data_IF_441606833354
#
_entry.id   IF_441606833354
#
_cell.length_a   1.000
_cell.length_b   1.000
_cell.length_c   1.000
_cell.angle_alpha   90.00
_cell.angle_beta   90.00
_cell.angle_gamma   90.00
#
_symmetry.space_group_name_H-M   'P 1'
#
loop_
_entity.id
_entity.type
_entity.pdbx_description
1 polymer ?
#
# COMPACT_ATOMS: atom_id res chain seq x y z
N UNK A 1 -26.22 -6.21 -23.05
CA UNK A 1 -25.34 -6.83 -21.28
C UNK A 1 -25.35 -8.41 -20.86
N UNK A 2 -24.95 -9.00 -21.69
CA UNK A 2 -24.99 -10.50 -21.12
C UNK A 2 -24.44 -11.00 -19.78
N UNK A 3 -24.66 -12.02 -19.23
CA UNK A 3 -24.03 -12.81 -18.00
C UNK A 3 -23.37 -13.82 -18.60
N UNK A 4 -22.33 -13.90 -18.19
CA UNK A 4 -21.67 -15.04 -18.68
C UNK A 4 -20.80 -15.86 -17.48
N UNK A 5 -21.24 -16.87 -17.41
CA UNK A 5 -20.81 -17.85 -16.43
C UNK A 5 -19.78 -18.38 -16.71
N UNK A 6 -18.63 -18.76 -16.10
CA UNK A 6 -17.02 -19.37 -16.17
C UNK A 6 -17.33 -20.77 -16.00
N UNK A 7 -18.86 -21.13 -15.63
CA UNK A 7 -18.88 -22.83 -15.60
C UNK A 7 -19.03 -23.18 -17.61
N UNK A 8 -20.19 -22.41 -17.96
CA UNK A 8 -20.15 -23.12 -19.34
C UNK A 8 -19.04 -23.06 -20.31
N UNK A 9 -17.93 -22.36 -20.09
CA UNK A 9 -16.47 -22.50 -20.34
C UNK A 9 -16.01 -23.54 -19.88
N UNK A 10 -16.19 -24.37 -18.89
CA UNK A 10 -15.56 -25.30 -18.80
C UNK A 10 -14.98 -25.19 -17.48
N UNK A 11 -14.66 -24.37 -16.25
CA UNK A 11 -14.47 -23.92 -14.87
C UNK A 11 -15.03 -24.73 -14.25
N UNK A 12 -14.31 -25.44 -13.51
CA UNK A 12 -15.14 -26.56 -12.08
C UNK A 12 -15.44 -25.75 -11.16
N UNK A 13 -14.36 -25.00 -10.76
CA UNK A 13 -14.66 -23.89 -9.87
C UNK A 13 -14.50 -25.62 -7.88
N UNK A 14 -14.29 -25.99 -8.43
CA UNK A 14 -13.19 -27.12 -7.20
C UNK A 14 -12.34 -27.12 -6.45
N UNK A 15 -11.83 -25.86 -6.23
CA UNK A 15 -10.17 -25.53 -5.69
C UNK A 15 -9.04 -26.36 -5.92
N UNK A 16 -9.44 -27.69 -6.66
CA UNK A 16 -8.35 -28.55 -6.94
C UNK A 16 -8.02 -28.52 -8.74
N UNK A 17 -8.61 -27.96 -9.23
CA UNK A 17 -8.95 -28.00 -10.89
C UNK A 17 -8.65 -26.33 -11.49
N UNK A 18 -7.51 -26.53 -12.19
CA UNK A 18 -6.58 -25.11 -12.78
C UNK A 18 -8.06 -24.66 -13.46
N UNK A 19 -8.03 -23.44 -13.32
CA UNK A 19 -9.80 -22.94 -14.49
C UNK A 19 -8.93 -21.86 -14.80
N UNK A 20 -8.16 -21.41 -15.15
CA UNK A 20 -7.58 -20.41 -15.58
C UNK A 20 -7.92 -20.10 -17.27
N UNK A 21 -7.61 -21.13 -18.54
CA UNK A 21 -8.35 -20.97 -19.63
C UNK A 21 -9.89 -21.25 -19.80
N UNK A 22 -10.43 -21.67 -18.92
CA UNK A 22 -11.89 -21.93 -18.68
C UNK A 22 -12.45 -20.01 -18.58
N UNK A 23 -11.67 -19.51 -17.70
CA UNK A 23 -12.10 -18.00 -17.21
C UNK A 23 -11.91 -17.44 -18.05
N UNK A 24 -10.30 -17.58 -18.62
CA UNK A 24 -10.31 -16.67 -19.43
C UNK A 24 -10.65 -16.63 -20.81
N UNK A 25 -11.16 -17.89 -21.46
CA UNK A 25 -12.29 -18.04 -22.25
C UNK A 25 -13.45 -17.18 -22.00
N UNK A 26 -14.04 -17.41 -21.16
CA UNK A 26 -15.35 -16.55 -20.71
C UNK A 26 -14.74 -14.85 -20.53
N UNK A 27 -13.73 -14.57 -20.51
CA UNK A 27 -13.42 -13.47 -20.45
C UNK A 27 -13.05 -12.66 -22.22
N UNK A 28 -12.69 -13.27 -22.32
CA UNK A 28 -12.21 -13.31 -24.35
C UNK A 28 -13.83 -13.56 -24.95
N UNK A 29 -14.32 -14.29 -24.99
CA UNK A 29 -16.25 -13.85 -25.36
C UNK A 29 -17.28 -12.83 -25.12
N UNK A 30 -16.40 -12.47 -24.07
CA UNK A 30 -17.17 -11.03 -23.51
C UNK A 30 -17.27 -10.04 -24.69
N UNK A 31 -18.23 -9.64 -24.75
CA UNK A 31 -18.71 -8.21 -25.39
C UNK A 31 -18.86 -6.83 -24.48
N UNK A 32 -18.36 -5.82 -25.10
CA UNK A 32 -18.52 -4.30 -24.44
C UNK A 32 -19.87 -4.44 -23.57
N UNK A 33 -20.09 -4.27 -22.15
CA UNK A 33 -20.70 -4.38 -20.92
C UNK A 33 -21.04 -5.46 -20.40
N UNK A 34 -20.55 -6.72 -20.58
CA UNK A 34 -20.87 -7.53 -20.53
C UNK A 34 -20.45 -8.32 -18.84
N UNK A 35 -21.13 -9.09 -18.34
CA UNK A 35 -20.26 -9.65 -17.19
C UNK A 35 -20.05 -11.22 -17.00
N UNK A 36 -18.65 -10.93 -16.39
CA UNK A 36 -18.11 -12.75 -16.73
C UNK A 36 -18.20 -13.23 -15.40
N UNK A 37 -18.83 -13.85 -14.58
CA UNK A 37 -19.53 -14.44 -13.49
C UNK A 37 -19.13 -15.62 -12.89
N UNK A 38 -17.91 -15.68 -11.52
CA UNK A 38 -17.71 -16.25 -10.82
C UNK A 38 -18.59 -17.24 -10.04
N UNK A 39 -19.43 -17.80 -10.23
CA UNK A 39 -20.30 -18.11 -9.21
C UNK A 39 -21.16 -19.30 -8.93
N UNK A 40 -22.31 -19.64 -8.36
CA UNK A 40 -22.59 -21.16 -7.35
C UNK A 40 -21.70 -21.93 -6.27
N UNK A 41 -21.00 -20.64 -5.98
CA UNK A 41 -20.09 -21.07 -4.18
C UNK A 41 -18.92 -21.94 -5.05
N UNK A 42 -18.32 -21.24 -6.24
CA UNK A 42 -17.18 -22.12 -6.47
C UNK A 42 -16.06 -21.54 -6.22
N UNK A 43 -15.08 -22.32 -5.72
CA UNK A 43 -13.48 -22.22 -5.54
C UNK A 43 -12.80 -22.44 -6.80
N UNK A 44 -12.61 -21.11 -7.70
CA UNK A 44 -11.79 -21.41 -8.80
C UNK A 44 -10.21 -20.89 -8.39
N UNK A 45 -9.26 -21.95 -8.52
CA UNK A 45 -8.18 -22.21 -8.40
C UNK A 45 -7.77 -21.60 -10.24
N UNK A 46 -6.62 -20.70 -9.80
CA UNK A 46 -6.25 -20.19 -11.38
C UNK A 46 -4.53 -19.28 -11.26
N UNK A 47 -4.09 -19.31 -12.33
CA UNK A 47 -3.41 -18.65 -12.60
C UNK A 47 -3.40 -17.10 -13.12
N UNK A 48 -2.73 -16.89 -14.25
CA UNK A 48 -3.03 -15.46 -14.84
C UNK A 48 -3.78 -15.31 -15.80
N UNK A 49 -4.93 -14.60 -15.09
CA UNK A 49 -5.89 -13.75 -15.80
C UNK A 49 -5.58 -12.10 -16.31
N UNK A 50 -6.25 -12.32 -17.92
CA UNK A 50 -5.56 -10.99 -18.60
C UNK A 50 -7.27 -10.17 -18.43
N UNK A 51 -7.41 -8.95 -18.13
CA UNK A 51 -8.55 -7.92 -18.72
C UNK A 51 -8.90 -7.72 -19.44
N UNK A 52 -9.68 -7.38 -20.47
CA UNK A 52 -10.00 -6.08 -21.45
C UNK A 52 -11.04 -4.91 -21.07
N UNK A 53 -11.39 -4.12 -21.74
CA UNK A 53 -11.97 -2.72 -21.63
C UNK A 53 -14.10 -3.35 -21.79
N UNK A 54 -14.37 -2.47 -20.96
CA UNK A 54 -15.76 -2.69 -21.10
C UNK A 54 -16.58 -3.93 -20.17
N UNK A 55 -15.84 -4.33 -19.35
CA UNK A 55 -15.75 -5.65 -19.04
C UNK A 55 -15.95 -5.71 -17.21
N UNK A 56 -17.13 -6.02 -16.94
CA UNK A 56 -17.59 -6.69 -15.34
C UNK A 56 -16.59 -7.71 -14.88
N UNK A 57 -15.44 -8.24 -14.58
CA UNK A 57 -15.78 -9.47 -13.63
C UNK A 57 -16.46 -9.47 -11.96
N UNK A 58 -17.23 -10.40 -12.10
CA UNK A 58 -18.03 -10.97 -10.94
C UNK A 58 -17.78 -11.91 -10.12
N UNK A 59 -16.96 -11.30 -9.12
CA UNK A 59 -16.74 -13.03 -7.84
C UNK A 59 -18.24 -12.80 -6.88
N UNK A 60 -19.28 -13.92 -7.00
CA UNK A 60 -20.35 -13.99 -6.79
C UNK A 60 -20.03 -14.27 -5.05
N UNK A 61 -21.10 -13.45 -4.20
CA UNK A 61 -21.02 -13.82 -2.65
C UNK A 61 -20.92 -15.35 -2.11
N UNK A 62 -20.05 -15.93 -1.67
CA UNK A 62 -20.05 -17.56 -1.50
C UNK A 62 -18.95 -18.35 -2.36
N UNK A 63 -18.45 -17.36 -3.48
CA UNK A 63 -17.45 -17.40 -4.51
C UNK A 63 -15.64 -17.05 -4.25
N UNK A 64 -14.98 -17.97 -4.55
CA UNK A 64 -13.39 -17.55 -4.73
C UNK A 64 -12.82 -17.92 -5.63
N UNK A 65 -12.11 -16.66 -5.87
CA UNK A 65 -11.09 -16.39 -6.83
C UNK A 65 -9.69 -17.27 -6.17
N UNK A 66 -9.04 -17.95 -6.40
CA UNK A 66 -7.88 -18.61 -5.51
C UNK A 66 -6.74 -18.62 -6.79
N UNK A 67 -5.62 -17.52 -6.26
CA UNK A 67 -4.42 -17.65 -6.91
C UNK A 67 -3.38 -19.12 -6.33
N UNK A 68 -3.14 -19.45 -7.92
CA UNK A 68 -2.41 -20.64 -7.41
C UNK A 68 -1.37 -21.15 -6.83
N UNK A 69 -1.04 -21.68 -5.79
CA UNK A 69 0.43 -22.09 -5.17
C UNK A 69 1.14 -22.22 -5.75
N UNK A 70 1.14 -22.51 -7.52
CA UNK A 70 2.65 -22.80 -8.17
C UNK A 70 2.89 -21.76 -9.26
N UNK A 71 4.27 -20.99 -9.02
CA UNK A 71 4.08 -20.01 -9.64
C UNK A 71 4.58 -20.43 -11.40
N UNK A 72 4.63 -21.17 -11.68
CA UNK A 72 4.42 -22.02 -13.01
C UNK A 72 3.33 -21.59 -13.81
N UNK A 73 2.31 -21.58 -13.24
CA UNK A 73 0.77 -21.16 -13.14
C UNK A 73 0.54 -19.75 -13.84
N UNK A 74 1.76 -18.69 -13.86
CA UNK A 74 1.66 -17.55 -13.55
C UNK A 74 2.64 -17.18 -14.78
N UNK A 75 2.29 -15.87 -15.56
CA UNK A 75 3.22 -15.53 -16.70
C UNK A 75 3.76 -13.97 -16.23
N UNK A 76 4.89 -13.35 -16.74
CA UNK A 76 5.00 -11.97 -16.43
C UNK A 76 4.25 -11.44 -17.56
N UNK A 77 3.59 -10.15 -17.52
CA UNK A 77 2.97 -9.58 -18.05
C UNK A 77 3.55 -8.71 -19.09
N UNK A 78 4.71 -9.14 -19.31
CA UNK A 78 6.01 -7.65 -19.76
C UNK A 78 6.02 -6.66 -19.53
N UNK A 79 5.34 -6.08 -18.57
CA UNK A 79 5.99 -4.97 -17.49
C UNK A 79 6.65 -4.89 -16.66
N UNK A 80 7.99 -4.09 -16.87
CA UNK A 80 9.27 -4.29 -15.89
C UNK A 80 8.88 -2.46 -15.24
N UNK A 81 8.37 -2.37 -13.55
CA UNK A 81 8.43 -2.07 -12.75
C UNK A 81 9.48 -1.83 -11.70
N UNK A 82 10.21 -0.66 -11.80
CA UNK A 82 11.78 -0.50 -11.11
C UNK A 82 11.98 -0.96 -9.79
N UNK A 83 10.66 -0.78 -8.92
CA UNK A 83 11.42 -1.20 -7.51
C UNK A 83 10.89 -2.84 -7.45
N UNK A 84 10.26 -3.11 -8.34
CA UNK A 84 9.89 -4.50 -8.85
C UNK A 84 10.11 -5.43 -9.93
N UNK A 85 10.87 -6.35 -10.38
CA UNK A 85 11.18 -6.83 -11.22
C UNK A 85 10.12 -7.54 -11.88
N UNK A 86 10.02 -7.98 -12.86
CA UNK A 86 9.31 -8.85 -14.24
C UNK A 86 7.96 -8.51 -13.01
N UNK A 87 6.96 -8.44 -13.83
CA UNK A 87 5.64 -7.60 -13.06
C UNK A 87 4.97 -9.18 -13.70
N UNK A 88 4.51 -9.76 -12.71
CA UNK A 88 3.57 -10.96 -12.40
C UNK A 88 2.10 -10.94 -11.67
N UNK A 89 1.35 -11.38 -12.14
CA UNK A 89 -0.17 -10.97 -11.66
C UNK A 89 -0.77 -12.15 -11.74
N UNK A 90 -1.74 -12.07 -10.95
CA UNK A 90 -2.96 -13.32 -10.74
C UNK A 90 -4.11 -12.64 -11.67
N UNK A 91 -4.17 -11.39 -11.63
CA UNK A 91 -5.16 -9.94 -13.00
C UNK A 91 -4.33 -9.23 -12.86
N UNK A 92 -4.46 -8.85 -14.58
CA UNK A 92 -4.27 -8.20 -15.08
C UNK A 92 -4.70 -7.03 -16.35
N UNK A 93 -4.83 -6.08 -16.98
CA UNK A 93 -5.38 -5.14 -17.67
C UNK A 93 -4.22 -3.93 -18.16
N UNK A 94 -4.11 -3.91 -19.64
CA UNK A 94 -3.21 -3.01 -20.27
C UNK A 94 -3.25 -2.19 -20.98
N UNK A 95 -3.62 -0.90 -20.88
CA UNK A 95 -4.37 -0.21 -22.14
C UNK A 95 -5.33 -0.59 -22.17
N UNK A 96 -6.19 -0.79 -21.25
CA UNK A 96 -7.82 -0.88 -21.21
C UNK A 96 -8.46 0.29 -20.77
N UNK A 97 -10.09 -0.22 -20.67
CA UNK A 97 -10.79 1.18 -19.80
C UNK A 97 -12.12 0.16 -19.71
N UNK A 98 -13.01 1.56 -18.52
CA UNK A 98 -13.98 1.10 -18.06
C UNK A 98 -14.37 -0.71 -17.77
N UNK A 99 -13.54 -0.72 -16.45
CA UNK A 99 -12.85 -2.07 -15.97
C UNK A 99 -13.96 -1.94 -14.82
N UNK A 100 -14.44 -3.08 -14.23
CA UNK A 100 -15.25 -3.31 -13.09
C UNK A 100 -15.04 -4.42 -12.55
N UNK A 101 -14.52 -4.97 -11.30
CA UNK A 101 -14.38 -6.05 -10.27
C UNK A 101 -15.45 -5.92 -9.04
N UNK A 102 -16.30 -6.72 -8.59
CA UNK A 102 -17.15 -6.78 -7.59
C UNK A 102 -17.70 -8.08 -7.66
N UNK A 103 -18.66 -8.19 -6.88
CA UNK A 103 -19.51 -9.54 -6.70
C UNK A 103 -19.94 -9.77 -5.60
N UNK A 104 -19.23 -8.97 -3.95
CA UNK A 104 -19.30 -9.47 -3.04
C UNK A 104 -18.28 -11.12 -2.24
N UNK A 105 -17.57 -11.63 -3.23
CA UNK A 105 -17.06 -12.97 -3.50
C UNK A 105 -16.04 -12.74 -2.03
N UNK A 106 -14.73 -13.55 -2.66
CA UNK A 106 -13.39 -13.53 -2.07
C UNK A 106 -12.09 -13.59 -3.04
N UNK A 107 -11.15 -13.06 -3.07
CA UNK A 107 -9.97 -12.93 -3.52
C UNK A 107 -8.75 -13.82 -2.56
N UNK A 108 -8.66 -14.83 -2.90
CA UNK A 108 -7.43 -15.21 -1.94
C UNK A 108 -6.01 -15.67 -2.93
N UNK A 109 -4.92 -14.73 -2.31
CA UNK A 109 -3.72 -15.38 -3.53
C UNK A 109 -2.87 -15.75 -2.32
N UNK A 110 -2.92 -16.63 -1.35
CA UNK A 110 -2.26 -17.39 -0.95
C UNK A 110 -0.79 -17.13 -1.06
N UNK A 111 -0.52 -15.79 -0.36
CA UNK A 111 0.66 -15.34 -0.51
C UNK A 111 1.94 -15.99 0.69
N UNK A 112 1.23 -16.75 1.33
CA UNK A 112 1.99 -17.46 2.19
C UNK A 112 2.53 -18.73 0.84
N UNK A 113 2.37 -19.12 0.15
CA UNK A 113 3.05 -20.11 -0.67
C UNK A 113 4.30 -19.93 -1.36
N UNK A 114 4.60 -18.55 -1.12
CA UNK A 114 5.87 -17.81 -2.17
C UNK A 114 6.48 -17.29 -1.14
N UNK A 115 6.84 -17.39 0.41
CA UNK A 115 7.44 -17.00 1.26
C UNK A 115 7.78 -18.48 2.10
N UNK A 116 8.99 -17.78 2.37
CA UNK A 116 10.03 -18.60 3.32
C UNK A 116 9.79 -17.90 4.52
N UNK A 117 8.95 -18.16 5.62
CA UNK A 117 8.95 -17.73 6.98
C UNK A 117 10.18 -18.43 7.65
N UNK A 118 11.30 -18.81 7.24
CA UNK A 118 12.46 -19.05 8.21
C UNK A 118 13.17 -18.19 7.76
N UNK A 119 13.16 -17.30 6.62
CA UNK A 119 14.20 -16.41 5.91
C UNK A 119 13.99 -14.93 6.95
N UNK A 120 14.44 -14.22 7.54
CA UNK A 120 14.26 -12.79 7.78
C UNK A 120 14.92 -11.89 7.34
N UNK A 121 14.57 -10.66 7.86
CA UNK A 121 15.01 -9.60 7.04
C UNK A 121 16.50 -9.08 7.48
N UNK A 122 17.68 -9.09 6.99
CA UNK A 122 19.00 -9.09 7.52
C UNK A 122 18.75 -7.17 7.70
N UNK A 123 18.49 -6.82 8.28
CA UNK A 123 18.05 -5.64 9.26
C UNK A 123 18.84 -5.11 9.91
N UNK A 124 19.76 -3.83 10.15
CA UNK A 124 20.55 -3.15 11.50
C UNK A 124 19.85 -3.40 12.62
N UNK A 125 19.28 -4.92 12.91
CA UNK A 125 18.76 -5.37 14.18
C UNK A 125 20.03 -6.05 14.87
N UNK A 126 20.37 -5.57 16.26
CA UNK A 126 20.99 -6.48 17.45
C UNK A 126 20.45 -8.13 16.85
N UNK A 127 21.14 -8.94 16.86
CA UNK A 127 20.44 -10.73 16.71
C UNK A 127 19.84 -11.26 17.74
N UNK A 128 20.44 -10.92 19.11
CA UNK A 128 19.90 -11.55 20.13
C UNK A 128 18.50 -10.88 20.00
N UNK A 129 17.99 -9.78 20.17
CA UNK A 129 16.77 -9.06 20.49
C UNK A 129 15.63 -9.64 19.43
N UNK A 130 16.38 -9.38 18.12
CA UNK A 130 15.07 -10.52 16.92
C UNK A 130 15.25 -11.71 17.38
N UNK A 131 15.76 -12.62 17.75
CA UNK A 131 15.34 -14.05 17.89
C UNK A 131 14.38 -14.29 19.32
N UNK A 132 14.10 -13.11 20.27
CA UNK A 132 13.14 -12.93 21.16
C UNK A 132 11.74 -12.86 20.09
N UNK A 133 11.65 -11.94 19.19
CA UNK A 133 10.77 -11.50 18.47
C UNK A 133 10.20 -12.42 16.91
N UNK A 134 11.26 -13.18 17.06
CA UNK A 134 10.94 -14.03 15.60
C UNK A 134 8.96 -13.88 15.35
N UNK A 135 8.72 -14.33 15.77
CA UNK A 135 6.98 -14.72 15.39
C UNK A 135 6.30 -13.44 14.64
N UNK A 136 6.85 -11.99 15.05
CA UNK A 136 6.72 -10.53 14.46
C UNK A 136 7.51 -10.07 13.23
N UNK A 137 7.90 -10.72 12.97
CA UNK A 137 9.49 -10.12 11.93
C UNK A 137 8.71 -10.31 10.67
N UNK A 138 8.81 -8.76 10.19
CA UNK A 138 8.77 -9.03 8.39
C UNK A 138 9.50 -10.04 7.90
N UNK A 139 9.34 -11.18 6.72
CA UNK A 139 9.74 -11.79 5.68
C UNK A 139 10.05 -10.99 4.79
N UNK A 140 11.71 -10.68 4.26
CA UNK A 140 12.29 -10.15 3.87
C UNK A 140 13.54 -11.00 3.23
N UNK A 141 13.12 -11.26 1.71
CA UNK A 141 14.72 -11.74 1.50
C UNK A 141 14.43 -11.65 -0.30
N UNK A 142 15.84 -11.53 -0.96
CA UNK A 142 16.19 -11.51 -2.35
C UNK A 142 14.80 -12.81 -2.89
N UNK A 143 14.63 -14.01 -2.27
CA UNK A 143 13.48 -14.64 -3.14
C UNK A 143 12.49 -14.39 -2.79
N UNK A 144 11.93 -13.58 -2.18
CA UNK A 144 10.68 -13.04 -2.20
C UNK A 144 10.02 -12.13 -3.21
N UNK A 145 11.08 -11.52 -3.44
CA UNK A 145 11.02 -10.49 -4.42
C UNK A 145 11.38 -11.44 -6.23
N UNK A 146 11.75 -12.30 -6.30
CA UNK A 146 11.85 -12.67 -7.62
C UNK A 146 10.98 -13.98 -7.61
N UNK A 147 10.25 -14.70 -6.65
CA UNK A 147 10.16 -15.92 -6.96
C UNK A 147 8.40 -16.31 -6.41
N UNK A 148 7.79 -15.08 -6.38
CA UNK A 148 6.52 -14.52 -5.95
C UNK A 148 5.61 -13.92 -6.86
N UNK A 149 4.36 -14.07 -7.32
CA UNK A 149 3.67 -12.82 -8.01
C UNK A 149 3.85 -11.35 -7.09
N UNK A 150 4.12 -10.75 -8.03
CA UNK A 150 4.93 -9.39 -7.82
C UNK A 150 3.96 -8.12 -7.76
N UNK A 151 2.91 -8.26 -8.40
CA UNK A 151 2.28 -7.02 -8.79
C UNK A 151 0.65 -7.95 -9.01
N UNK A 152 -0.12 -8.69 -7.57
CA UNK A 152 -1.30 -9.62 -8.21
C UNK A 152 -2.16 -9.13 -8.94
N UNK A 153 -2.57 -7.80 -8.36
CA UNK A 153 -3.75 -7.10 -9.33
C UNK A 153 -3.30 -6.09 -9.72
N UNK A 154 -3.11 -5.77 -11.13
CA UNK A 154 -2.30 -5.12 -11.90
C UNK A 154 -3.30 -4.37 -12.86
N UNK A 155 -3.35 -2.83 -12.91
CA UNK A 155 -3.33 -2.32 -13.98
C UNK A 155 -2.12 -1.32 -14.40
N UNK A 156 -1.91 -1.48 -16.05
CA UNK A 156 -1.24 0.31 -16.68
C UNK A 156 -1.80 0.84 -17.67
N UNK A 157 -1.95 1.78 -17.37
CA UNK A 157 -2.32 3.00 -18.53
C UNK A 157 -3.95 2.44 -18.74
N UNK A 158 -4.62 2.33 -17.25
CA UNK A 158 -6.39 2.14 -17.94
C UNK A 158 -6.99 3.45 -17.15
N UNK A 159 -8.46 3.25 -17.79
CA UNK A 159 -8.89 4.44 -17.59
C UNK A 159 -10.02 3.87 -17.13
N UNK A 160 -10.70 4.67 -16.09
CA UNK A 160 -12.01 4.25 -15.49
C UNK A 160 -11.95 3.17 -14.96
N UNK A 161 -11.66 2.70 -13.62
CA UNK A 161 -11.54 1.44 -13.62
C UNK A 161 -12.51 1.44 -11.83
N UNK A 162 -13.20 0.80 -11.19
CA UNK A 162 -14.16 0.44 -10.39
C UNK A 162 -13.80 -0.98 -9.56
N UNK A 163 -13.12 -0.91 -8.71
CA UNK A 163 -13.20 -2.11 -8.09
C UNK A 163 -14.00 -1.72 -6.40
N UNK A 164 -14.94 -2.69 -6.08
CA UNK A 164 -15.73 -2.96 -4.90
C UNK A 164 -16.25 -3.69 -4.08
N UNK A 165 -16.53 -4.00 -3.37
CA UNK A 165 -17.15 -5.22 -2.40
C UNK A 165 -16.88 -6.44 -2.68
N UNK A 166 -15.50 -6.62 -2.24
CA UNK A 166 -14.76 -7.73 -2.51
C UNK A 166 -13.87 -7.88 -0.87
N UNK A 167 -13.32 -9.25 -0.96
CA UNK A 167 -12.61 -9.63 0.39
C UNK A 167 -11.40 -9.88 -0.21
N UNK A 168 -10.00 -9.51 0.07
CA UNK A 168 -9.15 -9.84 -0.69
C UNK A 168 -8.09 -10.65 0.84
N UNK A 169 -7.15 -11.34 0.71
CA UNK A 169 -6.46 -11.93 1.23
C UNK A 169 -5.72 -12.67 0.94
N UNK A 170 -4.35 -12.55 2.05
CA UNK A 170 -3.03 -13.51 1.56
C UNK A 170 -1.91 -12.80 0.26
N UNK A 171 -2.10 -11.31 0.34
CA UNK A 171 -1.28 -11.11 -0.90
C UNK A 171 0.18 -12.02 -0.59
N UNK A 172 0.60 -12.07 -2.06
CA UNK A 172 2.18 -12.16 -1.93
C UNK A 172 3.59 -11.44 -1.83
N UNK A 173 2.61 -9.85 -2.57
CA UNK A 173 3.42 -8.75 -2.47
C UNK A 173 2.28 -7.56 -3.20
N UNK A 174 2.63 -6.46 -3.58
CA UNK A 174 1.56 -5.24 -3.89
C UNK A 174 0.62 -5.30 -4.48
N UNK A 175 -0.72 -5.74 -3.78
CA UNK A 175 -2.09 -6.51 -3.98
C UNK A 175 -2.92 -5.81 -4.90
N UNK A 176 -3.07 -4.53 -4.80
CA UNK A 176 -3.39 -3.89 -5.97
C UNK A 176 -2.55 -2.78 -6.66
N UNK A 177 -1.98 -2.45 -7.47
CA UNK A 177 -1.53 -1.75 -8.63
C UNK A 177 -1.75 -1.10 -9.56
N UNK A 178 -2.21 0.01 -9.54
CA UNK A 178 -2.66 1.30 -10.43
C UNK A 178 -1.30 2.08 -11.12
N UNK A 179 -0.81 1.77 -12.07
CA UNK A 179 0.17 2.40 -13.10
C UNK A 179 -0.39 3.17 -13.93
N UNK A 180 -0.28 4.32 -13.87
CA UNK A 180 -0.43 5.52 -15.33
C UNK A 180 -1.55 5.55 -15.31
N UNK A 181 -2.60 5.05 -14.47
CA UNK A 181 -4.12 5.01 -14.47
C UNK A 181 -4.54 6.11 -14.33
N UNK A 182 -5.78 6.69 -14.65
CA UNK A 182 -6.86 7.66 -14.43
C UNK A 182 -8.75 7.18 -14.45
N UNK A 183 -8.66 8.04 -13.48
CA UNK A 183 -10.19 8.22 -12.79
C UNK A 183 -10.30 6.24 -12.30
N UNK A 184 -9.59 6.63 -11.21
CA UNK A 184 -9.93 5.16 -10.12
C UNK A 184 -10.79 5.20 -8.79
N UNK A 185 -11.75 4.36 -9.08
CA UNK A 185 -13.01 3.98 -7.56
C UNK A 185 -12.78 2.75 -7.37
N UNK A 186 -12.12 2.77 -5.81
CA UNK A 186 -11.84 1.74 -4.88
C UNK A 186 -12.44 1.83 -3.87
N UNK A 187 -13.43 1.16 -3.24
CA UNK A 187 -14.49 1.15 -2.58
C UNK A 187 -14.83 0.16 -1.85
N UNK A 188 -15.86 0.03 -0.48
CA UNK A 188 -15.87 -1.07 0.34
C UNK A 188 -15.41 -2.19 0.03
N UNK A 189 -14.31 -2.34 0.39
CA UNK A 189 -12.89 -3.47 0.31
C UNK A 189 -12.87 -3.70 1.85
N UNK A 190 -12.18 -5.12 1.86
CA UNK A 190 -11.78 -5.68 2.74
C UNK A 190 -10.35 -6.56 2.60
N UNK A 191 -9.47 -6.16 2.64
CA UNK A 191 -8.08 -6.60 2.45
C UNK A 191 -7.46 -7.02 3.89
N UNK A 192 -7.09 -7.89 3.61
CA UNK A 192 -6.03 -8.98 5.15
C UNK A 192 -5.06 -9.56 4.41
N UNK A 193 -3.85 -8.93 4.83
CA UNK A 193 -2.58 -9.50 4.01
C UNK A 193 -1.70 -9.97 5.19
N UNK A 194 -1.28 -10.72 5.68
CA UNK A 194 -0.15 -11.65 5.81
C UNK A 194 0.89 -10.75 6.66
N UNK A 195 0.60 -9.64 8.05
CA UNK A 195 1.69 -9.33 8.42
C UNK A 195 3.05 -9.50 8.74
N UNK A 196 3.42 -10.33 8.14
CA UNK A 196 5.25 -10.89 8.01
C UNK A 196 5.51 -10.50 6.65
N UNK A 197 4.70 -10.89 5.63
CA UNK A 197 5.34 -10.71 4.23
C UNK A 197 5.13 -9.08 3.95
N UNK A 198 6.45 -9.02 3.28
CA UNK A 198 7.42 -7.79 2.91
C UNK A 198 6.13 -6.98 1.72
N UNK A 199 6.02 -6.01 1.49
CA UNK A 199 5.78 -5.34 0.14
C UNK A 199 4.39 -5.71 -0.03
N UNK A 200 3.71 -6.76 0.82
CA UNK A 200 2.03 -6.79 0.64
C UNK A 200 0.96 -5.33 0.77
N UNK A 201 1.03 -4.50 0.19
CA UNK A 201 0.72 -3.33 0.01
C UNK A 201 -0.87 -3.35 -0.13
N UNK A 202 -1.63 -2.67 0.33
CA UNK A 202 -3.32 -2.83 0.17
C UNK A 202 -3.32 -2.22 -1.19
N UNK A 203 -3.20 -0.93 -1.38
CA UNK A 203 -3.43 -0.14 -2.48
C UNK A 203 -1.75 0.97 -2.78
N UNK A 204 -1.58 0.69 -4.06
CA UNK A 204 -0.47 1.55 -4.52
C UNK A 204 -1.09 1.99 -5.89
N UNK A 205 -0.80 3.54 -6.10
CA UNK A 205 -0.84 4.07 -6.93
C UNK A 205 0.58 4.76 -7.35
N UNK A 206 0.74 4.01 -8.96
CA UNK A 206 2.03 4.68 -9.25
C UNK A 206 1.92 5.44 -10.51
N UNK A 207 2.04 6.99 -10.80
CA UNK A 207 2.03 7.97 -12.15
C UNK A 207 0.78 7.74 -12.17
N UNK A 208 -0.09 7.75 -10.80
CA UNK A 208 -1.84 7.54 -11.50
C UNK A 208 -2.40 8.84 -10.78
N UNK A 209 -3.93 8.78 -11.36
CA UNK A 209 -4.90 10.25 -11.27
C UNK A 209 -5.87 10.13 -10.86
N UNK A 210 -6.54 11.28 -10.40
CA UNK A 210 -8.42 11.29 -10.27
C UNK A 210 -8.65 9.90 -9.67
N UNK A 211 -8.06 9.38 -8.31
CA UNK A 211 -8.39 8.71 -7.84
C UNK A 211 -9.17 8.51 -6.28
N UNK A 212 -10.18 7.72 -5.96
CA UNK A 212 -10.49 8.05 -4.61
C UNK A 212 -10.59 6.50 -4.26
N UNK A 213 -10.17 6.33 -3.05
CA UNK A 213 -10.04 5.07 -2.01
C UNK A 213 -11.52 5.27 -0.68
N UNK A 214 -11.99 5.06 -0.65
CA UNK A 214 -12.91 5.05 0.51
C UNK A 214 -13.45 4.13 0.62
N UNK A 215 -14.07 3.97 2.58
CA UNK A 215 -14.86 3.07 3.03
C UNK A 215 -14.06 1.34 2.79
N UNK A 216 -12.88 1.28 3.34
CA UNK A 216 -12.36 0.36 2.93
C UNK A 216 -11.41 -0.29 4.57
N UNK A 217 -11.39 -1.39 4.48
CA UNK A 217 -10.60 -2.19 5.76
C UNK A 217 -9.18 -2.54 5.43
N UNK A 218 -8.32 -2.02 5.24
CA UNK A 218 -6.74 -2.24 5.35
C UNK A 218 -5.98 -3.36 6.52
N UNK A 219 -5.13 -4.08 6.42
CA UNK A 219 -4.45 -5.22 7.03
C UNK A 219 -2.90 -5.78 6.45
N UNK A 220 -1.98 -4.93 6.62
CA UNK A 220 -1.52 -4.67 5.45
C UNK A 220 -0.17 -5.23 6.58
N UNK A 221 1.05 -5.88 5.39
CA UNK A 221 2.01 -6.41 6.20
C UNK A 221 3.19 -5.09 5.57
N UNK A 222 2.80 -4.51 4.83
CA UNK A 222 3.57 -3.31 4.20
C UNK A 222 2.67 -2.07 4.19
N UNK A 223 2.52 -0.82 3.51
CA UNK A 223 1.61 -0.07 3.36
C UNK A 223 0.04 -0.29 3.41
N UNK A 224 -0.39 0.15 3.88
CA UNK A 224 -2.25 -0.02 3.46
C UNK A 224 -2.54 0.85 2.33
N UNK A 225 -1.95 2.29 2.14
CA UNK A 225 -2.44 2.63 0.90
C UNK A 225 -1.23 3.38 0.65
N UNK A 226 -0.15 3.56 -0.61
CA UNK A 226 0.97 4.03 -1.30
C UNK A 226 0.40 4.49 -2.83
N UNK A 227 1.25 6.02 -2.58
CA UNK A 227 1.05 6.81 -4.03
C UNK A 227 2.66 6.94 -4.48
N UNK A 228 3.09 6.92 -5.09
CA UNK A 228 4.49 7.07 -5.39
C UNK A 228 4.73 7.30 -7.42
N UNK A 229 5.59 7.65 -7.57
CA UNK A 229 5.92 7.54 -9.31
C UNK A 229 7.12 7.04 -9.46
N UNK A 230 6.55 6.12 -10.66
CA UNK A 230 8.21 5.56 -11.29
C UNK A 230 9.44 5.58 -12.03
N UNK A 231 10.70 5.54 -11.67
CA UNK A 231 11.57 6.29 -12.39
C UNK A 231 11.62 6.36 -13.87
N UNK A 232 10.77 5.13 -14.34
CA UNK A 232 10.57 4.93 -15.75
C UNK A 232 9.54 5.67 -16.23
N UNK A 233 8.54 6.24 -15.56
CA UNK A 233 7.34 7.22 -15.52
C UNK A 233 7.55 8.72 -15.72
N UNK A 234 7.62 9.52 -16.21
CA UNK A 234 7.56 11.29 -16.36
C UNK A 234 6.30 11.60 -15.49
N UNK A 235 5.09 10.47 -15.32
CA UNK A 235 3.57 10.31 -14.81
C UNK A 235 4.06 11.38 -13.22
N UNK A 236 2.81 11.81 -12.77
CA UNK A 236 2.35 12.71 -11.67
C UNK A 236 1.36 11.93 -11.10
N UNK A 237 1.42 11.80 -9.31
CA UNK A 237 0.05 11.47 -8.73
C UNK A 237 -0.80 12.28 -8.14
N UNK A 238 -1.86 12.64 -8.68
CA UNK A 238 -2.21 13.10 -8.12
C UNK A 238 -4.59 13.18 -8.01
N UNK A 239 -4.99 14.16 -7.78
CA UNK A 239 -5.76 14.35 -7.33
C UNK A 239 -6.59 12.87 -6.59
N UNK A 240 -5.92 13.01 -5.41
CA UNK A 240 -6.24 11.64 -4.79
C UNK A 240 -7.05 11.95 -3.80
N UNK A 241 -8.30 10.84 -3.40
CA UNK A 241 -9.08 10.54 -2.11
C UNK A 241 -9.01 9.49 -1.53
N UNK A 242 -8.14 9.75 -0.27
CA UNK A 242 -8.37 8.34 0.68
C UNK A 242 -9.26 8.93 1.98
N UNK A 243 -10.46 8.13 1.94
CA UNK A 243 -11.33 8.93 2.84
C UNK A 243 -12.17 7.45 3.50
N UNK A 244 -12.72 7.62 4.97
CA UNK A 244 -13.90 6.36 5.80
C UNK A 244 -12.94 5.31 5.67
N UNK A 245 -11.26 5.33 5.40
CA UNK A 245 -10.78 3.83 6.13
C UNK A 245 -10.38 3.46 7.52
N UNK A 246 -10.51 2.23 7.53
CA UNK A 246 -9.38 1.54 8.78
C UNK A 246 -8.20 0.94 8.76
N UNK A 247 -7.06 1.33 8.73
CA UNK A 247 -5.88 0.93 8.54
C UNK A 247 -5.34 0.22 9.53
N UNK A 248 -4.54 -0.82 8.87
CA UNK A 248 -3.09 -1.42 10.09
C UNK A 248 -2.58 -1.79 9.17
N UNK A 249 -0.82 -1.79 9.63
CA UNK A 249 0.09 -1.87 8.76
C UNK A 249 1.89 -1.85 9.61
N UNK A 250 2.26 -2.72 9.07
CA UNK A 250 3.68 -3.04 9.64
C UNK A 250 4.93 -2.25 9.09
N UNK A 251 4.68 -1.50 8.26
CA UNK A 251 5.03 -0.32 7.99
C UNK A 251 4.06 1.23 7.93
N UNK A 252 4.09 1.93 6.91
CA UNK A 252 2.94 3.27 7.60
C UNK A 252 1.23 3.05 6.96
N UNK A 253 0.74 3.22 7.59
CA UNK A 253 -1.03 2.91 7.38
C UNK A 253 -0.62 4.12 5.85
N UNK A 254 -0.23 5.02 5.65
CA UNK A 254 -0.25 5.95 4.36
C UNK A 254 0.83 6.04 4.00
N UNK A 255 1.44 5.93 2.68
CA UNK A 255 2.48 6.71 2.39
C UNK A 255 2.27 7.09 1.40
N UNK A 256 3.30 8.77 0.81
CA UNK A 256 3.03 9.87 -0.06
C UNK A 256 4.33 9.84 -0.36
N UNK A 257 4.98 9.66 -1.60
CA UNK A 257 6.40 9.30 -2.20
C UNK A 257 7.11 8.32 -1.70
N UNK A 258 7.65 8.45 -2.50
CA UNK A 258 9.35 8.03 -3.03
C UNK A 258 10.14 8.62 -3.50
N UNK A 259 11.77 8.54 -3.56
CA UNK A 259 12.51 9.56 -4.01
C UNK A 259 12.43 10.34 -5.35
N UNK A 260 11.24 9.72 -6.26
CA UNK A 260 12.02 10.91 -7.32
C UNK A 260 9.92 10.79 -7.85
N UNK A 261 9.32 11.20 -6.93
CA UNK A 261 7.99 10.77 -6.68
C UNK A 261 7.91 12.93 -6.92
N UNK A 262 6.33 12.84 -7.81
CA UNK A 262 5.64 13.51 -8.38
C UNK A 262 4.32 13.92 -7.68
N UNK A 263 4.02 14.52 -6.31
CA UNK A 263 2.43 14.02 -6.21
C UNK A 263 2.16 15.25 -6.14
N UNK A 264 0.56 15.57 -5.88
CA UNK A 264 0.06 16.84 -5.58
C UNK A 264 -1.11 16.55 -5.72
N UNK A 265 -2.05 17.57 -4.72
CA UNK A 265 -3.53 17.73 -4.53
C UNK A 265 -4.06 16.74 -3.87
N UNK A 266 -3.54 15.73 -2.89
CA UNK A 266 -3.74 14.76 -1.90
C UNK A 266 -4.93 15.13 -1.06
N UNK A 267 -6.27 14.30 -0.94
CA UNK A 267 -6.68 14.70 0.30
C UNK A 267 -7.04 13.22 1.02
N UNK A 268 -6.48 13.38 2.30
CA UNK A 268 -6.62 11.93 3.53
C UNK A 268 -7.78 12.58 4.53
N UNK A 269 -8.90 11.71 4.46
CA UNK A 269 -9.74 12.11 5.45
C UNK A 269 -10.84 11.20 7.04
N UNK A 270 -11.01 11.09 7.71
CA UNK A 270 -11.83 10.72 8.56
C UNK A 270 -11.00 8.81 8.65
N UNK A 271 -10.07 8.81 8.58
CA UNK A 271 -8.87 7.63 8.82
C UNK A 271 -9.29 7.54 10.36
N UNK A 272 -9.35 6.22 10.48
CA UNK A 272 -8.63 5.30 11.63
C UNK A 272 -7.59 4.41 11.59
N UNK A 273 -6.29 4.72 11.87
CA UNK A 273 -5.05 3.65 12.22
C UNK A 273 -5.01 3.09 13.48
N UNK A 274 -5.13 2.12 13.24
CA UNK A 274 -4.73 0.86 14.65
C UNK A 274 -3.41 0.72 14.56
N UNK A 275 -2.97 0.16 15.66
CA UNK A 275 -1.38 0.16 15.73
C UNK A 275 -0.93 -0.51 14.62
N UNK A 276 0.15 1.16 14.07
CA UNK A 276 1.14 0.14 13.28
C UNK A 276 2.63 1.01 13.30
N UNK A 277 3.41 0.55 12.41
CA UNK A 277 4.59 0.98 12.23
C UNK A 277 4.89 2.39 12.23
N UNK A 278 4.16 2.99 11.43
CA UNK A 278 3.95 4.20 10.83
C UNK A 278 2.60 5.19 10.85
N UNK A 279 2.00 5.85 11.32
CA UNK A 279 0.91 6.33 10.58
C UNK A 279 0.79 6.90 9.28
N UNK A 280 1.25 7.95 9.01
CA UNK A 280 1.44 8.79 7.92
C UNK A 280 3.02 9.23 7.76
N UNK A 281 3.38 8.84 5.96
CA UNK A 281 4.13 9.30 5.93
C UNK A 281 4.32 10.15 4.41
N UNK A 282 4.70 11.14 4.09
CA UNK A 282 5.63 12.07 3.15
C UNK A 282 7.15 12.55 3.11
N UNK A 283 7.27 11.43 2.08
CA UNK A 283 8.87 11.91 1.48
C UNK A 283 8.91 11.75 0.01
N UNK A 284 9.85 12.88 0.09
CA UNK A 284 10.23 13.34 -1.29
C UNK A 284 12.08 13.14 -1.26
N UNK A 285 12.20 13.27 -2.45
CA UNK A 285 14.29 12.81 -2.68
C UNK A 285 14.13 13.04 -3.87
N UNK A 286 15.81 13.05 -4.44
CA UNK A 286 16.36 13.35 -5.56
C UNK A 286 15.06 14.81 -6.26
N UNK A 287 14.92 14.42 -7.66
CA UNK A 287 14.07 15.56 -7.87
C UNK A 287 12.37 15.47 -7.89
N UNK A 288 12.25 14.77 -7.10
CA UNK A 288 10.77 14.51 -6.69
C UNK A 288 10.06 15.85 -5.39
N UNK A 289 8.99 16.02 -6.31
CA UNK A 289 8.35 17.22 -5.16
C UNK A 289 6.73 16.61 -4.54
N UNK A 290 6.70 16.83 -3.49
CA UNK A 290 5.31 16.40 -3.04
C UNK A 290 4.26 17.93 -2.44
N UNK A 291 3.52 18.28 -2.74
CA UNK A 291 2.83 19.15 -2.25
C UNK A 291 1.42 19.21 -2.59
N UNK A 292 0.74 20.26 -1.60
CA UNK A 292 -0.93 20.26 -1.34
C UNK A 292 -1.71 19.09 -1.04
N UNK A 293 -1.05 18.87 0.08
CA UNK A 293 -1.63 17.81 0.40
C UNK A 293 -2.07 18.34 2.02
N UNK A 294 -3.50 17.47 2.18
CA UNK A 294 -4.39 17.77 2.95
C UNK A 294 -4.71 16.69 3.70
N UNK A 295 -4.43 16.51 5.59
CA UNK A 295 -4.95 15.58 6.17
C UNK A 295 -5.36 15.80 6.99
N UNK A 296 -6.86 15.58 7.14
CA UNK A 296 -8.23 15.74 8.67
C UNK A 296 -8.66 14.77 9.04
N UNK A 297 -9.33 15.24 10.24
CA UNK A 297 -10.01 14.05 11.33
C UNK A 297 -9.54 12.54 11.58
N UNK A 298 -8.35 12.42 11.35
CA UNK A 298 -7.19 11.04 12.04
C UNK A 298 -7.23 10.91 12.94
N UNK A 299 -7.69 9.70 13.40
CA UNK A 299 -7.06 8.61 14.79
C UNK A 299 -6.05 7.70 14.54
N UNK A 300 -4.84 7.98 15.23
CA UNK A 300 -3.39 7.22 15.11
C UNK A 300 -3.34 6.87 15.71
N UNK A 301 -2.64 5.32 16.21
CA UNK A 301 -2.32 4.57 17.22
C UNK A 301 -1.02 3.88 16.50
N UNK A 302 -0.10 4.35 16.98
CA UNK A 302 1.88 3.42 16.43
C UNK A 302 2.12 2.58 17.29
N UNK A 303 2.60 1.87 16.87
CA UNK A 303 3.32 1.46 17.69
C UNK A 303 4.94 0.39 17.34
N UNK A 304 5.80 0.28 17.74
CA UNK A 304 7.24 -0.23 17.06
C UNK A 304 7.19 -1.46 17.30
N UNK A 305 7.13 -2.08 16.00
CA UNK A 305 7.34 -3.48 15.70
C UNK A 305 8.13 -4.17 15.43
N UNK A 306 8.73 -5.33 16.12
CA UNK A 306 9.90 -6.10 15.54
C UNK A 306 10.52 -6.43 14.22
N UNK A 307 11.78 -6.15 14.33
CA UNK A 307 12.53 -6.51 12.74
C UNK A 307 12.58 -4.60 12.02
N UNK A 308 13.07 -4.72 10.65
CA UNK A 308 14.24 -3.58 9.96
C UNK A 308 13.02 -3.22 9.24
N UNK A 309 11.58 -3.42 9.04
CA UNK A 309 10.98 -2.74 8.22
C UNK A 309 10.49 -1.11 9.01
N UNK A 310 9.67 -0.31 7.68
CA UNK A 310 10.05 0.79 7.89
C UNK A 310 9.16 1.48 8.89
N UNK A 311 9.34 2.44 9.54
CA UNK A 311 8.75 3.29 10.79
C UNK A 311 9.81 2.39 11.94
N UNK A 312 9.12 3.57 13.38
CA UNK A 312 9.72 3.26 14.67
C UNK A 312 8.65 4.22 15.35
N UNK A 313 7.28 4.09 15.25
CA UNK A 313 6.37 3.91 16.07
C UNK A 313 6.12 6.01 15.85
N UNK A 314 6.30 6.41 15.06
CA UNK A 314 6.19 7.92 14.58
C UNK A 314 4.72 7.81 14.10
N UNK A 315 3.59 9.23 14.98
CA UNK A 315 2.33 9.45 13.80
C UNK A 315 2.56 9.77 12.73
N UNK A 316 3.29 10.67 12.36
CA UNK A 316 3.55 10.68 10.85
C UNK A 316 5.13 11.04 10.86
N UNK A 317 5.21 11.43 9.45
CA UNK A 317 6.47 12.14 9.08
C UNK A 317 6.33 12.97 7.58
N UNK A 318 6.63 14.09 7.93
CA UNK A 318 7.23 14.79 7.01
C UNK A 318 8.45 14.97 6.35
N UNK A 319 9.17 14.00 5.25
CA UNK A 319 10.65 14.19 5.05
C UNK A 319 11.60 14.29 3.94
N UNK A 320 12.00 14.68 3.25
CA UNK A 320 12.61 15.24 2.21
C UNK A 320 14.61 15.65 2.46
N UNK A 321 14.73 15.05 4.05
CA UNK A 321 15.96 15.04 4.71
C UNK A 321 17.05 14.54 3.63
N UNK A 322 18.30 15.17 3.56
CA UNK A 322 19.66 14.27 2.86
C UNK A 322 19.02 13.71 1.28
N UNK A 323 18.22 14.18 0.82
CA UNK A 323 17.23 13.19 -0.59
C UNK A 323 17.14 14.45 -1.81
N UNK A 324 17.44 15.95 -1.42
CA UNK A 324 17.34 16.75 -2.67
C UNK A 324 15.95 17.04 -2.85
N UNK A 325 14.85 16.27 -2.62
CA UNK A 325 13.62 16.53 -2.97
C UNK A 325 13.17 17.55 -2.64
N UNK A 326 12.11 18.05 -2.37
CA UNK A 326 10.73 18.85 -2.04
C UNK A 326 9.84 18.59 -1.68
N UNK A 327 9.44 19.82 -0.43
CA UNK A 327 7.69 19.28 0.46
C UNK A 327 7.13 20.22 0.40
N UNK A 328 5.97 20.95 -0.19
CA UNK A 328 5.09 22.06 0.24
C UNK A 328 4.02 21.99 0.24
N UNK A 329 3.31 22.71 1.22
CA UNK A 329 2.32 23.16 1.61
C UNK A 329 1.51 21.07 2.02
N UNK A 330 1.40 21.22 3.04
CA UNK A 330 1.10 19.99 4.18
C UNK A 330 0.29 20.94 5.33
N UNK A 331 -1.17 20.50 5.05
CA UNK A 331 -1.78 20.68 6.58
C UNK A 331 -2.28 19.51 6.74
N UNK A 332 -2.03 19.23 8.07
CA UNK A 332 -2.30 18.15 9.10
C UNK A 332 -3.78 18.92 10.37
N UNK A 333 -4.58 18.78 10.14
CA UNK A 333 -5.70 19.28 11.00
C UNK A 333 -6.64 18.56 11.87
N UNK A 334 -7.18 19.10 12.55
CA UNK A 334 -8.22 17.84 13.75
C UNK A 334 -7.31 16.76 13.47
N UNK A 335 -6.34 16.20 14.32
CA UNK A 335 -5.86 14.64 14.16
C UNK A 335 -5.34 14.75 15.21
N UNK A 336 -5.81 13.06 16.00
CA UNK A 336 -4.81 12.59 17.40
C UNK A 336 -4.23 11.78 16.91
N UNK A 337 -3.13 11.68 17.67
CA UNK A 337 -1.72 11.07 17.66
C UNK A 337 -1.73 10.19 18.68
N UNK A 338 -1.28 8.49 18.70
CA UNK A 338 -1.25 8.30 19.94
C UNK A 338 0.20 7.24 19.57
N UNK A 339 1.69 7.94 19.93
CA UNK A 339 2.66 7.62 19.40
C UNK A 339 4.13 6.73 20.59
N UNK A 340 4.63 6.10 20.15
CA UNK A 340 6.14 5.43 20.81
C UNK A 340 6.95 6.40 20.54
N UNK A 341 7.24 6.97 19.06
CA UNK A 341 8.43 7.68 18.67
C UNK A 341 7.62 9.26 18.05
N UNK A 342 8.27 10.38 18.37
CA UNK A 342 7.29 10.95 17.92
C UNK A 342 7.41 11.44 16.61
N UNK A 343 5.72 12.20 16.34
CA UNK A 343 6.12 12.67 14.94
C UNK A 343 7.62 13.40 14.10
N UNK A 344 7.52 13.55 13.24
CA UNK A 344 8.94 14.14 12.24
C UNK A 344 8.39 15.18 11.22
N UNK A 345 9.06 16.06 11.37
CA UNK A 345 9.23 17.28 10.16
C UNK A 345 10.44 17.12 9.98
N UNK A 346 11.36 16.59 8.96
CA UNK A 346 12.68 16.43 8.19
C UNK A 346 13.31 17.54 7.14
N UNK A 347 13.73 18.34 7.16
CA UNK A 347 14.14 18.76 5.92
C UNK A 347 15.72 19.14 5.44
N UNK A 348 16.25 19.59 4.42
CA UNK A 348 17.63 20.00 4.38
C UNK A 348 17.62 21.64 4.00
N UNK A 349 17.97 22.49 4.35
CA UNK A 349 18.11 23.80 3.80
C UNK A 349 16.89 24.35 3.37
N UNK A 350 15.59 23.76 4.16
CA UNK A 350 14.17 24.26 4.25
C UNK A 350 13.79 23.87 3.05
N UNK A 351 13.90 23.05 2.16
CA UNK A 351 13.47 21.90 1.08
C UNK A 351 11.98 21.21 1.76
N UNK A 352 11.79 21.36 3.07
CA UNK A 352 10.19 21.12 3.65
C UNK A 352 9.48 22.45 3.75
N UNK A 353 8.60 22.99 3.21
CA UNK A 353 8.02 24.11 3.35
C UNK A 353 7.04 24.00 3.82
N UNK A 354 6.07 24.90 4.94
CA UNK A 354 4.46 24.99 4.85
C UNK A 354 4.23 24.46 5.47
N UNK A 355 4.80 23.53 6.70
CA UNK A 355 3.92 22.55 7.09
C UNK A 355 2.83 22.98 8.19
N UNK A 356 1.73 22.93 8.07
CA UNK A 356 0.87 23.24 9.37
C UNK A 356 0.07 22.40 9.68
N UNK A 357 0.09 22.48 11.60
CA UNK A 357 -0.86 21.42 12.28
C UNK A 357 -1.74 22.20 12.60
N UNK A 358 -2.80 21.81 12.83
CA UNK A 358 -3.86 23.00 12.85
C UNK A 358 -4.96 21.72 13.84
N UNK A 359 -5.21 22.18 15.49
CA UNK A 359 -5.99 21.41 16.12
C UNK A 359 -5.44 19.67 16.00
N UNK A 360 -4.34 19.71 16.28
CA UNK A 360 -3.93 18.39 16.39
C UNK A 360 -2.81 18.52 18.01
N UNK A 361 -4.04 17.14 18.03
CA UNK A 361 -3.35 16.79 20.05
C UNK A 361 -2.28 15.20 19.80
N UNK A 362 -0.90 15.32 20.47
CA UNK A 362 -0.04 14.23 20.50
C UNK A 362 0.04 13.41 21.70
N UNK A 363 0.06 12.30 22.23
CA UNK A 363 -0.02 11.55 23.00
C UNK A 363 1.03 10.57 23.51
N UNK A 364 1.96 10.55 24.09
CA UNK A 364 3.45 9.71 23.79
C UNK A 364 2.56 8.31 24.78
N UNK A 365 3.15 7.43 24.15
CA UNK A 365 2.77 5.85 24.51
C UNK A 365 3.88 5.80 24.97
N UNK A 366 3.99 5.46 26.64
CA UNK A 366 4.95 5.06 27.47
C UNK A 366 5.06 3.12 27.37
N UNK A 367 6.44 2.51 27.19
CA UNK A 367 6.22 1.28 27.55
C UNK A 367 6.14 0.09 26.24
N UNK A 368 7.23 0.64 25.31
CA UNK A 368 7.50 -0.33 24.17
C UNK A 368 7.93 -1.46 23.91
N UNK A 369 7.33 -2.39 23.54
CA UNK A 369 7.39 -3.89 23.62
C UNK A 369 8.99 -4.25 22.61
N UNK A 370 9.31 -2.88 22.56
CA UNK A 370 10.50 -3.15 21.34
C UNK A 370 11.41 -1.56 22.13
N UNK A 371 11.96 -2.00 23.03
CA UNK A 371 12.93 -0.79 23.56
C UNK A 371 13.94 -0.41 22.62
N UNK A 372 14.50 -0.90 22.26
CA UNK A 372 15.88 -0.70 21.32
C UNK A 372 15.33 -0.08 19.89
N UNK A 373 14.65 -0.01 19.66
CA UNK A 373 13.56 0.86 18.42
C UNK A 373 13.38 2.55 19.08
N UNK A 374 13.17 2.58 20.56
CA UNK A 374 12.64 3.79 20.74
C UNK A 374 13.48 4.73 21.03
N UNK A 375 13.36 6.09 20.47
CA UNK A 375 14.42 7.12 20.23
C UNK A 375 14.89 6.95 19.10
N UNK A 376 15.23 5.75 17.94
CA UNK A 376 15.58 6.23 16.82
C UNK A 376 14.68 6.25 15.95
N UNK A 377 15.56 7.26 14.90
CA UNK A 377 15.40 7.93 13.97
C UNK A 377 15.19 7.38 12.66
N UNK A 378 14.15 6.67 11.87
CA UNK A 378 14.15 6.24 10.35
C UNK A 378 13.21 7.09 9.38
N UNK A 379 14.80 8.01 9.01
CA UNK A 379 13.86 8.51 7.33
C UNK A 379 14.03 7.95 6.28
N UNK A 380 13.88 6.35 6.11
CA UNK A 380 13.55 5.58 5.32
C UNK A 380 12.89 6.21 3.94
N UNK A 381 12.62 6.39 2.89
CA UNK A 381 13.52 5.76 1.56
C UNK A 381 15.40 7.25 2.00
N UNK A 382 14.83 7.82 2.40
CA UNK A 382 15.84 9.49 2.12
C UNK A 382 17.11 9.33 3.22
N UNK A 383 17.28 8.39 3.92
CA UNK A 383 18.13 7.75 5.16
C UNK A 383 18.02 6.68 5.11
N UNK A 384 18.97 5.77 4.94
CA UNK A 384 18.36 3.92 5.09
C UNK A 384 18.80 3.50 6.50
N UNK A 385 19.77 4.39 6.94
CA UNK A 385 20.17 3.45 8.12
C UNK A 385 19.19 4.20 9.19
N UNK A 386 19.19 3.38 10.37
CA UNK A 386 19.15 3.93 11.75
C UNK A 386 19.52 5.24 12.62
N UNK A 387 19.22 5.77 12.88
CA UNK A 387 20.46 7.21 13.67
C UNK A 387 19.61 7.01 14.93
N UNK A 388 20.80 7.25 15.70
CA UNK A 388 20.64 7.81 16.89
C UNK A 388 19.44 9.29 16.72
N UNK A 389 18.44 9.17 17.51
CA UNK A 389 18.13 10.51 17.30
C UNK A 389 17.80 12.14 18.43
N UNK A 390 18.14 13.16 18.41
CA UNK A 390 18.07 13.84 19.01
C UNK A 390 17.00 14.43 19.98
N UNK A 391 15.95 13.91 19.80
CA UNK A 391 14.47 13.63 21.05
C UNK A 391 14.83 12.97 21.70
N UNK A 392 14.52 13.49 23.24
CA UNK A 392 13.64 12.62 24.27
C UNK A 392 13.05 12.17 24.21
N UNK A 393 13.03 11.05 25.39
CA UNK A 393 11.69 9.84 25.81
C UNK A 393 10.47 11.09 26.02
N UNK A 394 9.21 11.08 25.60
CA UNK A 394 8.58 11.94 25.91
C UNK A 394 8.10 12.46 24.40
N UNK A 395 8.79 13.37 24.23
CA UNK A 395 8.79 14.06 23.32
C UNK A 395 7.55 13.43 21.91
N UNK A 396 6.91 14.32 21.53
CA UNK A 396 5.66 14.48 20.73
C UNK A 396 6.15 14.82 18.96
N UNK A 397 6.78 15.67 19.27
CA UNK A 397 7.19 16.25 17.70
C UNK A 397 8.61 16.76 17.74
N UNK A 398 8.78 16.23 16.70
CA UNK A 398 10.79 16.59 16.55
C UNK A 398 10.68 17.41 14.80
N UNK A 399 11.01 18.71 14.88
CA UNK A 399 11.33 19.39 13.84
C UNK A 399 13.00 19.49 13.73
N UNK A 400 13.02 19.80 12.33
CA UNK A 400 14.62 20.12 11.91
C UNK A 400 14.47 20.27 10.34
N UNK A 401 15.60 21.01 10.23
CA UNK A 401 15.76 21.96 8.63
C UNK A 401 14.82 22.29 7.20
N UNK A 402 13.81 22.41 7.99
CA UNK A 402 12.47 22.63 7.62
C UNK A 402 12.08 24.13 8.01
N UNK A 403 10.63 24.88 7.14
CA UNK A 403 10.34 26.48 7.32
C UNK A 403 9.49 26.30 7.16
N UNK A 404 8.74 27.23 7.84
CA UNK A 404 7.34 27.89 7.69
C UNK A 404 6.95 26.86 8.41
N UNK A 405 6.92 26.04 9.83
CA UNK A 405 6.66 24.64 10.44
C UNK A 405 5.73 25.12 11.52
N UNK A 406 4.28 25.39 11.37
CA UNK A 406 3.62 25.97 12.74
C UNK A 406 2.77 24.79 13.23
N UNK A 407 1.82 24.95 14.38
CA UNK A 407 1.26 24.29 15.19
C UNK A 407 0.47 25.69 15.91
N UNK A 408 -1.23 25.30 15.28
CA UNK A 408 -2.19 26.27 15.73
C UNK A 408 -1.43 27.79 15.75
N UNK A 409 -0.68 28.08 14.78
CA UNK A 409 -0.79 29.28 14.01
C UNK A 409 0.73 29.56 14.68
N UNK A 410 1.27 29.16 15.78
CA UNK A 410 2.93 29.17 16.27
C UNK A 410 4.00 28.38 15.95
N UNK A 411 4.60 29.14 15.54
CA UNK A 411 6.27 28.80 14.75
C UNK A 411 7.12 27.34 15.50
N UNK A 412 6.73 26.27 15.06
CA UNK A 412 7.50 25.89 15.90
C UNK A 412 9.35 25.56 15.05
N UNK A 413 9.74 25.31 15.94
CA UNK A 413 11.47 25.38 15.86
C UNK A 413 12.16 24.09 16.10
#
# INVERSE_FOLDING_TARGET
>A
MAIINVRDFGAKGDGCTLDTEAIQRAIDSAQAGDSVVLGGRGFYNCGTLRLKSDLKLVIETGSELCGSRNLAHYYANGFYHNEMVDTISLIYALNESNIEICGGGKIQMNGDAFVNFDAWCPGEVNREEMVKEYEEQTVVGPETKVTRPSQPIFFDNCKNIHIHNLKVFNSPCWTFTFSNCDGILFENMYVDNHNRIANNDGVHFSASSNGIVRNCTFLCGDDCFAATCNTNTEGVCENIEVSDCLMSSRSAAIRFGHLYSKIRNILVKDIKILPSNRGISIFSGDDGIVENVKVENVQCETRIHAGGWWGKGEGFIVCAANAGGQIKDVTIENCHFIEENPSIVAGTDGNVDGVKLVNCTFEYKAGSTHPYFKNKLDLQPNIPTLQEAPFKTGDTLYVFGAKNVTSNGAEVK
#
